data_IF_689496091730
#
_entry.id   IF_689496091730
#
_cell.length_a   1.000
_cell.length_b   1.000
_cell.length_c   1.000
_cell.angle_alpha   90.00
_cell.angle_beta   90.00
_cell.angle_gamma   90.00
#
_symmetry.space_group_name_H-M   'P 1'
#
loop_
_entity.id
_entity.type
_entity.pdbx_description
1 polymer ?
#
# COMPACT_ATOMS: atom_id res chain seq x y z
N UNK A 1 11.42 -24.74 -4.82
CA UNK A 1 10.07 -24.49 -4.11
C UNK A 1 8.88 -25.62 -5.09
N UNK A 2 7.75 -26.05 -4.43
CA UNK A 2 7.21 -26.54 -5.11
C UNK A 2 5.62 -25.95 -5.31
N UNK A 3 4.56 -26.30 -6.54
CA UNK A 3 3.66 -25.41 -6.65
C UNK A 3 2.94 -24.75 -5.55
N UNK A 4 2.78 -26.24 -4.49
CA UNK A 4 1.84 -25.81 -3.54
C UNK A 4 2.65 -24.52 -2.83
N UNK A 5 3.93 -24.70 -2.23
CA UNK A 5 4.81 -23.83 -1.60
C UNK A 5 4.74 -22.52 -2.13
N UNK A 6 4.48 -22.63 -3.39
CA UNK A 6 4.28 -20.99 -3.66
C UNK A 6 2.66 -20.37 -3.59
N UNK A 7 2.14 -21.33 -3.95
CA UNK A 7 0.40 -21.05 -3.72
C UNK A 7 0.41 -20.59 -2.17
N UNK A 8 0.78 -21.26 -1.42
CA UNK A 8 0.72 -20.59 0.08
C UNK A 8 1.46 -19.41 0.39
N UNK A 9 2.71 -19.09 -0.12
CA UNK A 9 3.34 -18.49 -0.03
C UNK A 9 2.64 -16.87 -0.94
N UNK A 10 2.24 -17.25 -1.99
CA UNK A 10 1.58 -15.83 -2.50
C UNK A 10 0.01 -15.43 -1.80
N UNK A 11 -0.72 -16.86 -1.01
CA UNK A 11 -1.29 -16.15 -0.09
C UNK A 11 -1.31 -15.35 0.92
N UNK A 12 -0.40 -15.85 1.66
CA UNK A 12 0.27 -15.15 2.91
C UNK A 12 1.28 -13.55 2.25
N UNK A 13 1.39 -13.66 1.23
CA UNK A 13 2.13 -12.28 0.73
C UNK A 13 0.46 -11.36 -0.03
N UNK A 14 -0.21 -11.82 -0.77
CA UNK A 14 -1.55 -11.29 -0.67
C UNK A 14 -2.15 -10.84 0.45
N UNK A 15 -2.08 -11.60 1.33
CA UNK A 15 -2.82 -10.99 3.21
C UNK A 15 -1.91 -9.53 3.75
N UNK A 16 -0.59 -9.88 3.69
CA UNK A 16 0.17 -8.83 3.98
C UNK A 16 0.04 -7.43 3.30
N UNK A 17 -0.04 -7.42 1.89
CA UNK A 17 -0.59 -6.59 0.96
C UNK A 17 -1.69 -5.42 1.21
N UNK A 18 -3.05 -6.64 1.29
CA UNK A 18 -4.08 -6.03 1.66
C UNK A 18 -4.11 -5.61 3.27
N UNK A 19 -3.60 -5.82 4.17
CA UNK A 19 -3.02 -5.11 5.33
C UNK A 19 -2.32 -3.87 5.63
N UNK A 20 -1.56 -4.11 4.68
CA UNK A 20 -0.41 -2.44 4.75
C UNK A 20 -1.05 -1.42 3.65
N UNK A 21 -2.50 -1.76 2.77
CA UNK A 21 -2.96 -1.12 2.13
C UNK A 21 -4.24 -0.27 3.06
N UNK A 22 -4.65 -1.25 4.24
CA UNK A 22 -5.22 -0.68 4.72
C UNK A 22 -4.90 0.63 6.16
N UNK A 23 -3.43 -0.07 6.22
CA UNK A 23 -3.02 1.06 7.29
C UNK A 23 -2.17 2.21 6.69
N UNK A 24 -2.01 2.12 5.03
CA UNK A 24 -1.70 3.72 4.09
C UNK A 24 -2.88 3.75 4.30
N UNK A 25 -4.02 4.17 3.98
CA UNK A 25 -5.31 4.39 4.16
C UNK A 25 -5.83 5.35 5.02
N UNK A 26 -5.66 4.15 6.20
CA UNK A 26 -5.92 5.12 7.86
C UNK A 26 -4.65 6.73 7.70
N UNK A 27 -3.32 6.31 7.39
CA UNK A 27 -2.54 7.29 7.29
C UNK A 27 -3.28 8.33 6.55
N UNK A 28 -3.58 8.46 5.09
CA UNK A 28 -4.05 9.16 4.36
C UNK A 28 -4.99 9.85 5.22
N UNK A 29 -6.72 9.20 5.74
CA UNK A 29 -6.95 9.76 6.51
C UNK A 29 -6.89 10.32 7.70
N UNK A 30 -5.99 10.36 8.69
CA UNK A 30 -5.14 10.84 9.48
C UNK A 30 -4.47 12.41 9.12
N UNK A 31 -3.55 12.44 7.95
CA UNK A 31 -3.05 13.26 6.99
C UNK A 31 -4.38 14.19 6.61
N UNK A 32 -5.27 13.95 6.08
CA UNK A 32 -6.64 15.10 5.53
C UNK A 32 -7.12 15.30 6.70
N UNK A 33 -6.59 15.35 7.49
CA UNK A 33 -7.31 15.58 9.25
C UNK A 33 -6.73 16.68 10.25
N UNK A 34 -5.34 16.52 9.85
CA UNK A 34 -4.74 18.17 9.95
C UNK A 34 -4.94 19.48 10.41
N UNK A 35 -4.68 19.73 11.20
CA UNK A 35 -4.90 21.62 11.33
C UNK A 35 -4.04 22.08 11.05
N UNK A 36 -4.22 22.55 9.29
CA UNK A 36 -2.80 23.55 8.80
C UNK A 36 -2.46 24.75 9.80
N UNK A 37 -2.97 25.14 10.63
CA UNK A 37 -2.59 26.42 11.07
C UNK A 37 -1.65 26.39 11.96
N UNK A 38 -1.84 24.87 12.57
CA UNK A 38 -0.64 24.79 13.58
C UNK A 38 0.72 24.19 13.30
N UNK A 39 0.76 23.60 11.57
CA UNK A 39 1.83 22.75 11.25
C UNK A 39 2.87 24.01 10.78
N UNK A 40 4.12 23.59 11.29
CA UNK A 40 5.44 24.18 10.44
C UNK A 40 5.93 22.99 9.37
N UNK A 41 7.29 24.22 8.71
CA UNK A 41 8.24 23.52 8.01
C UNK A 41 8.81 23.94 8.47
N UNK A 42 10.41 23.11 7.56
CA UNK A 42 11.80 23.81 8.35
C UNK A 42 12.08 25.47 7.55
N UNK A 43 12.40 25.86 7.93
CA UNK A 43 13.25 27.56 8.15
C UNK A 43 13.64 27.57 6.28
N UNK A 44 14.05 26.20 5.95
CA UNK A 44 15.20 26.14 4.71
C UNK A 44 14.12 25.58 3.43
N UNK A 45 12.75 25.65 3.88
CA UNK A 45 11.87 24.83 2.99
C UNK A 45 10.99 26.14 1.85
N UNK A 46 11.08 25.97 0.79
CA UNK A 46 10.58 26.80 0.11
C UNK A 46 8.66 26.73 -0.43
N UNK A 47 7.87 25.66 0.57
CA UNK A 47 6.69 25.69 0.45
C UNK A 47 6.13 25.50 1.97
N UNK A 48 5.22 26.14 1.98
CA UNK A 48 3.83 26.72 2.90
C UNK A 48 3.86 24.97 3.46
N UNK A 49 3.58 25.08 4.82
CA UNK A 49 2.88 23.80 5.59
C UNK A 49 1.96 23.54 4.57
N UNK A 50 0.97 24.01 5.05
CA UNK A 50 0.01 23.39 3.64
C UNK A 50 -0.18 22.83 2.56
N UNK A 51 0.93 23.49 1.72
CA UNK A 51 1.40 22.51 0.55
C UNK A 51 2.15 21.04 0.98
N UNK A 52 2.87 21.22 1.90
CA UNK A 52 4.23 20.16 2.90
C UNK A 52 2.93 19.08 2.94
N UNK A 53 1.49 19.49 3.68
CA UNK A 53 0.29 18.17 4.17
C UNK A 53 -0.23 17.77 3.00
N UNK A 54 -0.29 18.71 1.72
CA UNK A 54 -1.15 18.18 0.80
C UNK A 54 -0.27 17.13 0.14
N UNK A 55 0.56 17.27 -0.19
CA UNK A 55 2.31 16.59 -0.66
C UNK A 55 1.93 15.18 0.24
N UNK A 56 2.38 15.21 1.56
CA UNK A 56 1.95 13.40 2.06
C UNK A 56 0.83 13.36 1.31
N UNK A 57 -0.39 13.71 2.31
CA UNK A 57 -1.34 13.11 1.74
C UNK A 57 -1.26 12.73 0.03
N UNK A 58 -1.37 13.38 -0.77
CA UNK A 58 -1.25 12.92 -2.13
C UNK A 58 0.05 11.75 -2.55
N UNK A 59 1.04 11.70 -1.72
CA UNK A 59 2.19 10.58 -1.71
C UNK A 59 1.42 9.23 -1.08
N UNK A 60 0.81 9.26 -0.37
CA UNK A 60 0.46 8.34 0.79
C UNK A 60 -0.74 7.32 0.09
N UNK A 61 -2.11 8.69 -0.86
CA UNK A 61 -2.93 8.03 -1.99
C UNK A 61 -2.20 6.84 -2.79
N UNK A 62 -1.03 8.21 -3.60
CA UNK A 62 -0.61 7.30 -4.54
C UNK A 62 0.28 6.11 -4.30
N UNK A 63 0.88 5.91 -2.74
CA UNK A 63 1.07 4.60 -2.15
C UNK A 63 0.28 3.34 -2.05
N UNK A 64 -1.03 3.70 -1.73
CA UNK A 64 -2.14 2.87 -1.56
C UNK A 64 -2.79 2.66 -2.82
N UNK A 65 -2.96 3.34 -3.97
CA UNK A 65 -2.99 3.12 -5.23
C UNK A 65 -1.92 2.13 -6.10
N UNK A 66 -0.68 2.20 -5.81
CA UNK A 66 0.09 1.04 -6.33
C UNK A 66 0.39 -0.19 -5.48
N UNK A 67 -0.17 -0.26 -4.51
CA UNK A 67 -0.44 -1.67 -3.49
C UNK A 67 -1.48 -1.92 -3.59
N UNK A 68 -2.65 -1.30 -3.97
CA UNK A 68 -4.03 -2.03 -4.66
C UNK A 68 -3.64 -2.86 -5.93
N UNK A 69 -2.72 -2.23 -6.94
CA UNK A 69 -1.91 -3.13 -8.10
C UNK A 69 -1.69 -4.08 -8.10
N UNK A 70 -0.97 -3.82 -6.76
CA UNK A 70 0.01 -5.16 -6.65
C UNK A 70 -0.71 -6.09 -5.72
N UNK A 71 -1.58 -5.74 -4.88
CA UNK A 71 -2.80 -6.77 -4.50
C UNK A 71 -3.69 -7.77 -5.72
N UNK A 72 -3.56 -7.19 -6.24
CA UNK A 72 -4.71 -7.76 -7.65
C UNK A 72 -3.31 -8.51 -8.82
N UNK A 73 -2.12 -8.15 -9.22
CA UNK A 73 -1.45 -9.27 -9.19
C UNK A 73 -0.97 -10.08 -8.49
N UNK A 74 -0.73 -10.01 -6.97
CA UNK A 74 -0.82 -11.14 -5.90
C UNK A 74 -2.19 -12.01 -6.04
N UNK A 75 -3.08 -11.80 -6.24
CA UNK A 75 -4.21 -12.62 -6.41
C UNK A 75 -4.26 -13.07 -7.99
N UNK A 76 -4.19 -12.33 -8.82
CA UNK A 76 -3.98 -13.06 -9.77
C UNK A 76 -3.14 -14.65 -10.24
N UNK A 77 -1.83 -14.18 -9.42
CA UNK A 77 -0.74 -15.05 -9.22
C UNK A 77 -1.57 -16.47 -8.81
N UNK A 78 -2.32 -16.10 -7.28
CA UNK A 78 -2.76 -16.58 -5.97
C UNK A 78 -3.66 -17.73 -6.91
N UNK A 79 -4.48 -17.31 -7.63
CA UNK A 79 -5.08 -17.88 -8.78
C UNK A 79 -4.45 -19.18 -9.79
N UNK A 80 -3.34 -18.32 -10.61
CA UNK A 80 -2.95 -18.93 -11.34
C UNK A 80 -2.24 -20.50 -10.70
N UNK A 81 -1.58 -20.12 -9.60
CA UNK A 81 -1.00 -21.42 -8.89
C UNK A 81 -1.89 -21.89 -8.06
N UNK A 82 -2.80 -21.88 -8.12
CA UNK A 82 -4.02 -23.11 -7.63
C UNK A 82 -4.58 -24.01 -8.95
N UNK A 83 -4.21 -23.82 -9.97
CA UNK A 83 -4.22 -24.79 -11.37
C UNK A 83 -3.42 -25.52 -11.09
N UNK A 84 -2.25 -25.61 -10.83
CA UNK A 84 -1.01 -26.30 -10.96
C UNK A 84 -1.00 -27.50 -10.17
N UNK A 85 -1.40 -28.33 -10.52
CA UNK A 85 -1.40 -29.80 -9.12
C UNK A 85 -0.15 -30.31 -9.53
N UNK A 86 1.39 -31.01 -8.58
CA UNK A 86 1.75 -32.51 -8.41
C UNK A 86 1.03 -33.06 -9.04
N UNK A 87 1.61 -33.38 -10.17
CA UNK A 87 0.93 -35.28 -10.61
C UNK A 87 1.50 -36.11 -9.74
N UNK A 88 1.24 -36.74 -8.87
CA UNK A 88 1.43 -37.41 -7.64
C UNK A 88 2.42 -39.01 -8.46
#
# INVERSE_FOLDING_TARGET
MRPQELYAQVGMTHEALSGIVDQVRQLVAAAEVWDRRALTVDDSSVITPAEAADAVAEELRACADALDFAVGHAEAAWSAASRIGDGG
#
